data_IF_720293705121
#
_entry.id   IF_720293705121
#
_cell.length_a   1.000
_cell.length_b   1.000
_cell.length_c   1.000
_cell.angle_alpha   90.00
_cell.angle_beta   90.00
_cell.angle_gamma   90.00
#
_symmetry.space_group_name_H-M   'P 1'
#
loop_
_entity.id
_entity.type
_entity.pdbx_description
1 polymer ?
#
# COMPACT_ATOMS: atom_id res chain seq x y z
N UNK A 1 23.50 -12.47 -15.54
CA UNK A 1 23.00 -12.35 -15.80
C UNK A 1 22.04 -12.28 -15.84
N UNK A 2 22.51 -12.32 -15.47
CA UNK A 2 21.74 -12.19 -15.72
C UNK A 2 20.96 -11.92 -15.65
N UNK A 3 20.73 -12.18 -15.63
CA UNK A 3 19.60 -11.22 -15.51
C UNK A 3 18.59 -12.02 -15.97
N UNK A 4 18.38 -12.66 -15.40
CA UNK A 4 17.18 -13.57 -15.27
C UNK A 4 16.11 -12.35 -13.96
N UNK A 5 16.94 -11.24 -12.96
CA UNK A 5 15.77 -11.10 -11.76
C UNK A 5 14.62 -10.45 -12.04
N UNK A 6 14.47 -10.39 -13.64
CA UNK A 6 12.89 -10.25 -13.36
C UNK A 6 12.19 -11.03 -13.31
N UNK A 7 12.05 -11.80 -13.33
CA UNK A 7 11.70 -13.33 -12.66
C UNK A 7 11.32 -13.28 -11.60
N UNK A 8 11.69 -12.84 -10.91
CA UNK A 8 11.21 -12.49 -9.40
C UNK A 8 10.36 -11.46 -8.78
N UNK A 9 10.19 -10.34 -10.04
CA UNK A 9 9.72 -9.13 -9.56
C UNK A 9 7.70 -9.27 -10.16
N UNK A 10 7.44 -9.41 -9.35
CA UNK A 10 5.73 -9.24 -9.48
C UNK A 10 4.91 -7.42 -9.89
N UNK A 11 4.68 -7.64 -11.53
CA UNK A 11 3.72 -6.58 -11.63
C UNK A 11 2.79 -6.44 -10.52
N UNK A 12 2.87 -4.92 -10.47
CA UNK A 12 1.90 -4.27 -9.27
C UNK A 12 1.08 -3.21 -10.05
N UNK A 13 0.05 -2.60 -9.68
CA UNK A 13 -0.74 -1.83 -10.43
C UNK A 13 -0.95 -0.59 -9.60
N UNK A 14 0.12 0.37 -10.26
CA UNK A 14 0.70 1.76 -9.54
C UNK A 14 -0.33 2.55 -9.76
N UNK A 15 -1.42 2.76 -10.63
CA UNK A 15 -2.22 3.43 -10.77
C UNK A 15 -2.94 4.04 -10.00
N UNK A 16 -3.15 3.78 -8.69
CA UNK A 16 -3.46 4.49 -7.17
C UNK A 16 -2.74 5.77 -6.86
N UNK A 17 -1.61 5.61 -7.19
CA UNK A 17 -0.58 6.74 -7.42
C UNK A 17 -0.41 7.68 -7.93
N UNK A 18 -0.11 8.85 -7.27
CA UNK A 18 0.24 10.22 -8.04
C UNK A 18 1.91 9.92 -8.52
N UNK A 19 2.09 10.65 -9.52
CA UNK A 19 3.33 10.84 -10.03
C UNK A 19 4.53 10.51 -9.31
N UNK A 20 4.49 11.59 -8.00
CA UNK A 20 5.24 11.72 -6.74
C UNK A 20 5.70 10.98 -5.87
N UNK A 21 4.44 9.64 -6.08
CA UNK A 21 4.58 8.54 -4.98
C UNK A 21 5.19 7.63 -6.17
N UNK A 22 4.82 7.19 -6.98
CA UNK A 22 5.70 6.00 -7.74
C UNK A 22 6.66 6.66 -7.89
N UNK A 23 7.49 7.88 -8.10
CA UNK A 23 9.00 7.94 -7.94
C UNK A 23 9.33 7.46 -6.53
N UNK A 24 8.19 7.53 -5.40
CA UNK A 24 9.05 7.50 -4.19
C UNK A 24 9.01 5.75 -4.49
N UNK A 25 7.60 5.39 -4.65
CA UNK A 25 7.95 3.25 -4.45
C UNK A 25 9.45 3.00 -5.78
N UNK A 26 9.77 3.63 -6.89
CA UNK A 26 10.84 3.39 -7.47
C UNK A 26 11.88 3.50 -6.68
N UNK A 27 12.13 3.83 -5.87
CA UNK A 27 13.08 3.97 -4.89
C UNK A 27 13.32 2.75 -3.92
N UNK A 28 11.89 1.97 -4.14
CA UNK A 28 11.97 0.56 -3.00
C UNK A 28 11.93 -0.11 -3.41
N UNK A 29 11.58 -0.45 -4.77
CA UNK A 29 11.07 -0.97 -6.02
C UNK A 29 12.01 -2.49 -5.37
N UNK A 30 13.42 -2.53 -4.32
CA UNK A 30 13.51 -3.99 -4.33
C UNK A 30 12.40 -4.68 -3.33
N UNK A 31 11.28 -4.31 -2.69
CA UNK A 31 10.31 -4.67 -2.03
C UNK A 31 9.87 -5.87 -2.78
N UNK A 32 9.63 -5.54 -4.41
CA UNK A 32 8.98 -6.30 -5.04
C UNK A 32 9.62 -7.35 -5.63
N UNK A 33 10.84 -8.11 -4.98
CA UNK A 33 11.82 -8.87 -5.65
C UNK A 33 12.00 -9.99 -4.98
N UNK A 34 12.10 -11.03 -5.44
CA UNK A 34 12.58 -12.43 -4.55
C UNK A 34 12.89 -12.15 -3.41
N UNK A 35 13.58 -12.59 -2.22
CA UNK A 35 13.01 -13.21 -1.52
C UNK A 35 12.36 -12.32 -0.10
N UNK A 36 11.11 -13.31 0.33
CA UNK A 36 10.08 -12.11 0.87
C UNK A 36 9.85 -13.11 1.81
N UNK A 37 9.39 -12.92 3.09
CA UNK A 37 9.03 -13.94 3.90
C UNK A 37 7.33 -13.33 4.15
N UNK A 38 6.67 -12.44 3.39
CA UNK A 38 5.20 -12.23 3.50
C UNK A 38 4.93 -11.31 2.54
N UNK A 39 4.05 -11.72 2.02
CA UNK A 39 3.46 -10.90 0.89
C UNK A 39 1.77 -10.51 1.63
N UNK A 40 2.06 -8.96 1.25
CA UNK A 40 1.20 -8.03 1.76
C UNK A 40 0.98 -6.51 0.65
N UNK A 41 -0.46 -6.33 1.31
CA UNK A 41 -0.89 -4.93 0.78
C UNK A 41 -1.18 -4.09 1.53
N UNK A 42 -0.35 -2.39 1.21
CA UNK A 42 -1.28 -1.18 1.70
C UNK A 42 -2.13 -0.47 1.77
N UNK A 43 -2.86 -0.33 2.70
CA UNK A 43 -4.19 0.61 2.63
C UNK A 43 -3.53 1.95 2.90
N UNK A 44 -3.44 2.61 2.48
CA UNK A 44 -3.46 4.27 2.94
C UNK A 44 -4.68 5.18 2.62
N UNK A 45 -4.83 6.32 3.48
CA UNK A 45 -6.16 7.11 3.40
C UNK A 45 -5.65 8.15 4.19
N UNK A 46 -6.52 9.32 3.45
CA UNK A 46 -5.83 10.59 3.91
C UNK A 46 -6.98 11.29 3.98
N UNK A 47 -7.20 11.77 5.19
CA UNK A 47 -8.63 12.48 5.34
C UNK A 47 -7.94 14.32 5.52
N UNK A 48 -8.67 14.86 4.09
CA UNK A 48 -8.89 16.47 4.63
C UNK A 48 -9.31 17.05 5.57
N UNK A 49 -9.81 16.36 6.62
CA UNK A 49 -10.37 17.21 7.83
C UNK A 49 -9.68 16.94 8.85
N UNK A 50 -8.08 16.61 8.61
CA UNK A 50 -7.11 16.39 9.54
C UNK A 50 -6.08 16.62 9.01
N UNK A 51 -5.36 17.89 9.59
CA UNK A 51 -4.58 18.65 8.93
C UNK A 51 -3.02 18.06 9.73
N UNK A 52 -3.26 17.28 10.76
CA UNK A 52 -2.16 17.09 11.25
C UNK A 52 -1.98 15.06 10.97
N UNK A 53 -2.25 14.96 9.96
CA UNK A 53 -2.54 13.52 9.43
C UNK A 53 -1.47 13.72 8.38
N UNK A 54 -0.51 12.49 8.64
CA UNK A 54 0.67 12.06 7.59
C UNK A 54 -0.07 12.16 6.54
N UNK A 55 0.68 12.72 5.30
CA UNK A 55 0.10 12.59 3.73
C UNK A 55 0.33 11.15 3.37
N UNK A 56 -0.32 11.06 2.20
CA UNK A 56 0.21 9.70 1.50
C UNK A 56 1.42 9.33 1.34
N UNK A 57 2.38 10.66 0.70
CA UNK A 57 3.51 9.86 0.66
C UNK A 57 4.25 9.94 1.49
N UNK A 58 3.72 10.17 2.56
CA UNK A 58 4.61 9.90 4.34
C UNK A 58 4.62 8.77 4.82
N UNK A 59 2.86 8.65 4.50
CA UNK A 59 2.70 6.76 4.56
C UNK A 59 3.33 5.75 4.33
N UNK A 60 3.10 6.43 2.72
CA UNK A 60 3.88 5.17 1.73
C UNK A 60 5.37 4.97 1.94
N UNK A 61 6.00 6.56 2.33
CA UNK A 61 7.54 6.25 2.61
C UNK A 61 7.68 5.21 3.71
N UNK A 62 6.90 5.25 4.82
CA UNK A 62 7.17 4.49 6.06
C UNK A 62 6.73 3.26 6.25
N UNK A 63 5.70 2.80 5.29
CA UNK A 63 5.48 1.47 5.33
C UNK A 63 6.82 0.30 4.19
N UNK A 64 7.18 1.31 3.01
CA UNK A 64 8.23 0.52 2.32
C UNK A 64 9.05 0.21 2.59
N UNK A 65 9.18 1.68 3.87
CA UNK A 65 11.23 0.99 4.60
C UNK A 65 10.69 -0.06 5.87
N UNK A 66 9.19 -0.06 6.04
CA UNK A 66 8.80 -1.06 7.05
C UNK A 66 8.77 -2.52 6.46
N UNK A 67 8.68 -2.51 5.14
CA UNK A 67 8.46 -3.46 4.39
C UNK A 67 10.07 -4.48 3.56
N UNK A 68 10.74 -2.64 3.77
CA UNK A 68 12.46 -3.54 3.27
C UNK A 68 13.22 -4.21 4.96
N UNK A 69 12.74 -3.20 5.52
CA UNK A 69 13.43 -4.10 6.91
C UNK A 69 13.29 -5.19 7.27
N UNK A 70 11.60 -5.88 7.11
CA UNK A 70 11.15 -7.03 7.52
C UNK A 70 11.22 -8.36 6.17
N UNK A 71 11.45 -7.46 4.85
CA UNK A 71 11.53 -8.51 3.48
C UNK A 71 10.29 -8.87 3.46
N UNK A 72 9.59 -8.29 3.32
CA UNK A 72 7.71 -8.70 3.01
C UNK A 72 7.83 -7.58 1.46
N UNK A 73 6.70 -8.62 0.93
CA UNK A 73 7.12 -8.18 -0.64
C UNK A 73 5.51 -7.70 -0.87
N UNK A 74 5.70 -6.41 -1.56
CA UNK A 74 4.59 -5.61 -1.55
C UNK A 74 3.48 -6.15 -3.23
N UNK A 75 2.21 -6.49 -2.75
CA UNK A 75 1.65 -7.19 -3.77
C UNK A 75 0.71 -6.11 -4.29
N UNK A 76 0.38 -4.74 -3.29
CA UNK A 76 -0.99 -4.31 -4.06
C UNK A 76 -1.10 -3.17 -2.82
N UNK A 77 -1.22 -1.89 -3.55
CA UNK A 77 -1.19 -0.63 -2.86
C UNK A 77 -2.62 0.17 -3.17
N UNK A 78 -3.79 0.03 -2.10
CA UNK A 78 -5.55 0.72 -2.18
C UNK A 78 -4.96 2.06 -1.65
N UNK A 79 -5.70 3.11 -2.10
CA UNK A 79 -5.78 4.50 -1.50
C UNK A 79 -6.84 5.05 -1.27
N UNK A 80 -7.45 5.59 -0.63
CA UNK A 80 -8.39 6.47 -0.19
C UNK A 80 -7.79 7.89 0.03
N UNK A 81 -8.24 8.87 -0.42
CA UNK A 81 -7.93 10.06 -0.64
C UNK A 81 -8.91 11.23 -0.71
N UNK A 82 -8.49 12.13 0.75
CA UNK A 82 -9.16 12.94 0.89
C UNK A 82 -11.09 12.39 1.26
N UNK A 83 -11.10 11.62 1.90
CA UNK A 83 -11.83 10.61 2.82
C UNK A 83 -12.34 10.88 3.95
N UNK A 84 -13.26 11.18 4.84
CA UNK A 84 -13.74 11.93 5.80
C UNK A 84 -13.10 10.69 7.37
N UNK A 85 -12.70 10.86 7.93
CA UNK A 85 -12.31 9.97 8.73
C UNK A 85 -13.70 9.17 9.94
N UNK A 86 -14.44 10.12 9.29
CA UNK A 86 -16.07 9.50 10.07
C UNK A 86 -16.61 8.60 8.90
N UNK A 87 -16.21 8.49 7.51
CA UNK A 87 -16.70 7.87 6.78
C UNK A 87 -17.25 6.78 6.85
N UNK A 88 -18.12 5.81 6.57
CA UNK A 88 -18.26 4.38 6.98
C UNK A 88 -17.46 3.73 5.73
N UNK A 89 -17.35 2.33 5.98
CA UNK A 89 -16.62 1.34 5.26
C UNK A 89 -17.15 1.78 3.79
N UNK A 90 -18.37 1.66 3.71
CA UNK A 90 -19.20 1.87 2.72
C UNK A 90 -18.71 3.44 1.53
N UNK A 91 -17.80 3.93 1.85
CA UNK A 91 -17.83 5.15 1.48
C UNK A 91 -16.34 5.32 0.80
N UNK A 92 -16.13 4.05 1.20
CA UNK A 92 -14.03 4.47 0.63
C UNK A 92 -14.04 3.16 -0.10
N UNK A 93 -13.85 3.63 -1.39
CA UNK A 93 -13.92 2.75 -2.71
C UNK A 93 -12.71 1.86 -2.58
N UNK A 94 -11.74 2.34 -2.13
CA UNK A 94 -10.19 1.86 -2.22
C UNK A 94 -10.29 0.93 -1.36
N UNK A 95 -10.91 0.66 -0.30
CA UNK A 95 -11.03 -0.19 0.52
C UNK A 95 -12.06 -1.18 0.48
N UNK A 96 -13.35 -0.70 -0.20
CA UNK A 96 -13.79 -1.92 -0.60
C UNK A 96 -13.30 -2.54 -1.61
N UNK A 97 -12.56 -2.17 -2.67
CA UNK A 97 -11.78 -2.92 -3.56
C UNK A 97 -11.04 -3.80 -3.04
N UNK A 98 -9.91 -3.71 -1.75
CA UNK A 98 -9.13 -4.61 -0.99
C UNK A 98 -10.21 -5.29 -0.84
N UNK A 99 -11.21 -5.15 -0.51
CA UNK A 99 -11.94 -6.36 0.54
C UNK A 99 -12.23 -7.63 -0.82
N UNK A 100 -12.86 -6.55 -2.10
CA UNK A 100 -13.26 -7.86 -2.86
C UNK A 100 -12.15 -8.64 -3.27
N UNK A 101 -10.69 -7.92 -3.51
CA UNK A 101 -9.65 -8.42 -3.70
C UNK A 101 -9.32 -9.49 -2.73
N UNK A 102 -9.55 -9.19 -1.60
CA UNK A 102 -9.12 -10.48 -1.17
C UNK A 102 -8.95 -11.90 -1.18
N UNK A 103 -10.18 -11.74 -1.60
CA UNK A 103 -10.97 -13.43 -1.67
C UNK A 103 -9.36 -14.14 -2.78
N UNK A 104 -9.02 -13.50 -3.79
CA UNK A 104 -8.66 -14.14 -5.05
C UNK A 104 -7.19 -13.65 -4.77
N UNK A 105 -6.53 -12.84 -4.29
CA UNK A 105 -5.19 -12.27 -4.00
C UNK A 105 -4.28 -13.21 -3.49
N UNK A 106 -3.05 -12.77 -3.68
CA UNK A 106 -1.77 -13.61 -2.91
C UNK A 106 -1.60 -13.12 -2.04
N UNK A 107 -1.96 -11.76 -1.54
CA UNK A 107 -1.26 -11.33 -0.33
C UNK A 107 -2.61 -11.19 0.86
N UNK A 108 -1.94 -11.79 1.54
CA UNK A 108 -2.34 -11.78 3.08
C UNK A 108 -2.40 -11.59 4.14
N UNK A 109 -1.88 -10.00 4.06
CA UNK A 109 -1.59 -8.86 5.00
C UNK A 109 -1.87 -7.92 5.00
N UNK A 110 -2.66 -6.70 5.32
CA UNK A 110 -2.63 -5.46 5.07
C UNK A 110 -1.91 -5.34 6.08
N UNK A 111 -1.12 -3.94 5.49
CA UNK A 111 -0.33 -3.05 6.40
C UNK A 111 -0.50 -1.72 6.32
N UNK A 112 -1.09 -1.36 7.11
CA UNK A 112 -1.77 0.27 7.23
C UNK A 112 -0.78 1.15 8.38
N UNK A 113 -0.67 2.42 7.91
CA UNK A 113 0.01 3.34 8.97
C UNK A 113 -0.13 3.39 10.50
N UNK A 114 -1.91 3.73 10.54
CA UNK A 114 -1.99 3.61 12.15
C UNK A 114 -3.62 3.07 11.51
N UNK A 115 -3.87 2.15 12.64
CA UNK A 115 -5.17 1.59 12.69
C UNK A 115 -5.84 2.26 12.66
N UNK A 116 -5.94 3.56 13.33
CA UNK A 116 -7.62 4.46 12.80
C UNK A 116 -7.39 4.55 11.11
N UNK A 117 -6.49 3.96 10.56
CA UNK A 117 -6.11 4.31 9.02
C UNK A 117 -7.21 3.35 8.20
N UNK A 118 -7.35 2.60 8.97
CA UNK A 118 -8.02 0.97 8.61
C UNK A 118 -9.45 0.91 9.22
N UNK A 119 -9.71 0.88 10.34
CA UNK A 119 -10.88 1.01 10.78
C UNK A 119 -11.29 1.70 11.72
N UNK A 120 -12.26 2.70 12.02
CA UNK A 120 -12.64 3.80 12.71
C UNK A 120 -13.79 3.80 12.68
N UNK A 121 -13.98 3.91 14.31
CA UNK A 121 -15.49 3.95 14.90
C UNK A 121 -15.95 5.14 15.33
#
# INVERSE_FOLDING_TARGET
MEGKPDMNIIPIDLSALTDAEKALFFEYRDVLSASWTEVVCFYLRYSSDRQTEQSIEGQLRDLLMYCRLHAYRVAAIYVDRAISAHASMEKRPAFQMMLADSATSVWKTVLVYKLDRFARN
#
